data_IF_895298505639
#
_entry.id   IF_895298505639
#
_cell.length_a   1.000
_cell.length_b   1.000
_cell.length_c   1.000
_cell.angle_alpha   90.00
_cell.angle_beta   90.00
_cell.angle_gamma   90.00
#
_symmetry.space_group_name_H-M   'P 1'
#
loop_
_entity.id
_entity.type
_entity.pdbx_description
1 polymer ?
#
# COMPACT_ATOMS: atom_id res chain seq x y z
N UNK A 1 -28.75 -0.83 33.73
CA UNK A 1 -28.03 0.82 33.55
C UNK A 1 -27.11 0.99 33.18
N UNK A 2 -26.88 0.25 31.57
CA UNK A 2 -25.40 0.21 30.70
C UNK A 2 -25.50 1.49 29.90
N UNK A 3 -23.99 2.44 30.52
CA UNK A 3 -23.91 3.95 30.00
C UNK A 3 -23.56 3.71 28.58
N UNK A 4 -24.00 4.49 27.59
CA UNK A 4 -23.89 4.52 26.10
C UNK A 4 -22.31 4.97 25.85
N UNK A 5 -21.55 3.91 25.31
CA UNK A 5 -20.23 4.37 24.88
C UNK A 5 -20.57 5.33 23.67
N UNK A 6 -19.82 6.63 24.06
CA UNK A 6 -20.09 7.89 23.17
C UNK A 6 -19.32 7.56 21.90
N UNK A 7 -20.25 7.65 21.06
CA UNK A 7 -20.02 8.31 19.58
C UNK A 7 -19.83 9.55 19.81
N UNK A 8 -18.90 10.03 20.40
CA UNK A 8 -17.82 11.78 20.87
C UNK A 8 -17.82 11.70 18.22
N UNK A 9 -18.69 11.93 17.76
CA UNK A 9 -18.37 12.27 16.39
C UNK A 9 -17.28 13.00 15.83
N UNK A 10 -16.79 13.11 15.31
CA UNK A 10 -15.88 13.79 14.27
C UNK A 10 -16.43 15.90 14.01
N UNK A 11 -17.70 15.48 14.30
CA UNK A 11 -18.92 16.95 14.56
C UNK A 11 -18.40 17.46 15.65
N UNK A 12 -17.55 17.44 16.87
CA UNK A 12 -17.31 18.15 18.03
C UNK A 12 -15.96 19.33 17.84
N UNK A 13 -15.95 19.89 18.23
CA UNK A 13 -14.57 21.19 18.37
C UNK A 13 -13.85 20.52 19.19
N UNK A 14 -14.07 19.81 20.35
CA UNK A 14 -13.32 19.41 21.07
C UNK A 14 -12.58 18.27 20.01
N UNK A 15 -13.33 17.39 19.17
CA UNK A 15 -12.01 16.55 18.49
C UNK A 15 -11.43 17.20 17.34
N UNK A 16 -11.39 18.33 16.87
CA UNK A 16 -10.61 19.34 16.21
C UNK A 16 -9.46 19.40 16.75
N UNK A 17 -9.58 19.63 18.26
CA UNK A 17 -8.40 20.45 19.24
C UNK A 17 -7.70 19.22 19.32
N UNK A 18 -8.11 18.41 19.81
CA UNK A 18 -7.42 16.83 20.50
C UNK A 18 -6.27 16.59 18.89
N UNK A 19 -7.07 16.46 17.53
CA UNK A 19 -5.99 16.18 16.53
C UNK A 19 -5.36 17.35 16.13
N UNK A 20 -4.82 18.42 16.21
CA UNK A 20 -3.86 19.39 16.64
C UNK A 20 -3.03 19.38 17.52
N UNK A 21 -3.46 19.15 18.37
CA UNK A 21 -2.60 18.79 19.75
C UNK A 21 -1.47 18.15 19.68
N UNK A 22 -2.23 16.68 19.04
CA UNK A 22 -1.69 15.72 18.62
C UNK A 22 -0.91 15.17 17.64
N UNK A 23 -1.17 16.41 16.60
CA UNK A 23 0.14 16.92 15.62
C UNK A 23 1.22 18.10 15.99
N UNK A 24 1.02 18.53 16.69
CA UNK A 24 1.72 19.34 17.54
C UNK A 24 2.02 20.83 16.81
N UNK A 25 0.79 20.97 16.28
CA UNK A 25 0.37 21.90 15.75
C UNK A 25 0.42 23.43 16.54
N UNK A 26 1.39 24.72 16.17
CA UNK A 26 1.65 25.72 17.01
C UNK A 26 -0.09 26.58 17.36
N UNK A 27 -0.25 27.05 18.52
CA UNK A 27 -1.44 27.32 19.20
C UNK A 27 -2.06 28.80 18.38
N UNK A 28 -1.01 29.68 17.71
CA UNK A 28 -1.30 30.40 17.41
C UNK A 28 -2.14 30.34 15.31
N UNK A 29 -1.59 29.03 15.22
CA UNK A 29 -1.91 28.99 14.17
C UNK A 29 -3.53 27.98 14.38
N UNK A 30 -3.40 27.26 15.59
CA UNK A 30 -4.63 26.78 16.02
C UNK A 30 -5.75 28.09 16.31
N UNK A 31 -5.24 28.72 16.83
CA UNK A 31 -6.11 29.90 16.96
C UNK A 31 -6.42 31.05 15.88
N UNK A 32 -5.56 31.16 14.59
CA UNK A 32 -6.26 31.62 13.23
C UNK A 32 -7.05 30.86 12.50
N UNK A 33 -6.49 29.58 12.61
CA UNK A 33 -7.54 28.47 11.89
C UNK A 33 -9.10 28.76 12.79
N UNK A 34 -9.01 28.53 14.03
CA UNK A 34 -10.88 28.83 14.52
C UNK A 34 -11.07 30.33 14.20
N UNK A 35 -10.60 31.23 14.04
CA UNK A 35 -10.97 32.59 14.00
C UNK A 35 -11.31 33.13 12.21
N UNK A 36 -11.17 32.06 11.68
CA UNK A 36 -11.43 31.66 10.43
C UNK A 36 -13.30 31.31 10.28
N UNK A 37 -13.55 30.81 11.54
CA UNK A 37 -14.79 29.71 11.85
C UNK A 37 -14.70 28.55 11.34
N UNK A 38 -13.99 28.17 11.02
CA UNK A 38 -13.60 26.60 11.54
C UNK A 38 -13.77 25.85 12.75
N UNK A 39 -14.48 25.05 12.91
CA UNK A 39 -14.50 24.84 14.45
C UNK A 39 -14.37 22.85 14.41
N UNK A 40 -14.60 22.61 14.01
CA UNK A 40 -14.90 21.12 13.45
C UNK A 40 -13.90 20.05 12.37
N UNK A 41 -13.72 19.15 12.24
CA UNK A 41 -13.00 18.41 11.54
C UNK A 41 -13.81 18.26 10.34
N UNK A 42 -15.29 17.95 9.74
CA UNK A 42 -16.20 18.31 8.93
C UNK A 42 -15.61 19.26 8.42
N UNK A 43 -15.44 20.82 8.87
CA UNK A 43 -15.28 22.24 8.63
C UNK A 43 -14.02 22.48 8.24
N UNK A 44 -12.58 21.74 8.69
CA UNK A 44 -11.47 21.97 8.58
C UNK A 44 -11.21 21.22 7.03
N UNK A 45 -11.83 19.60 6.89
CA UNK A 45 -11.84 19.33 5.80
C UNK A 45 -12.36 19.40 4.62
N UNK A 46 -13.16 20.22 4.50
CA UNK A 46 -14.29 20.74 3.57
C UNK A 46 -14.13 21.95 3.20
N UNK A 47 -13.70 23.13 4.39
CA UNK A 47 -13.02 24.42 4.05
C UNK A 47 -11.96 25.05 3.27
N UNK A 48 -11.39 23.78 2.51
CA UNK A 48 -10.47 23.96 1.36
C UNK A 48 -10.35 22.57 0.47
N UNK A 49 -10.40 23.11 -0.44
CA UNK A 49 -10.37 22.08 -1.76
C UNK A 49 -9.33 21.32 -1.90
N UNK A 50 -8.18 21.89 -2.13
CA UNK A 50 -6.72 21.32 -2.19
C UNK A 50 -5.45 21.80 -1.13
N UNK A 51 -4.52 21.05 -0.77
CA UNK A 51 -3.40 21.42 0.63
C UNK A 51 -2.74 22.85 -0.31
N UNK A 52 -2.71 23.05 -1.47
CA UNK A 52 -2.14 24.53 -2.00
C UNK A 52 -2.88 25.32 -1.08
N UNK A 53 -4.16 25.24 -1.42
CA UNK A 53 -5.26 26.56 -0.56
C UNK A 53 -4.49 26.84 0.74
N UNK A 54 -4.16 26.05 1.23
CA UNK A 54 -3.52 26.61 2.99
C UNK A 54 -2.31 27.16 2.87
N UNK A 55 -1.61 27.61 1.45
CA UNK A 55 -0.99 28.35 1.82
C UNK A 55 -0.81 29.85 1.83
N UNK A 56 -2.19 30.44 2.01
CA UNK A 56 -3.05 31.74 2.51
C UNK A 56 -2.62 32.23 3.63
N UNK A 57 -2.36 30.86 4.72
CA UNK A 57 -1.65 31.45 5.81
C UNK A 57 -0.32 31.47 5.73
N UNK A 58 0.59 31.94 4.58
CA UNK A 58 1.76 31.59 4.25
C UNK A 58 1.71 33.39 3.73
N UNK A 59 0.45 34.13 3.61
CA UNK A 59 0.63 35.22 3.00
C UNK A 59 0.67 36.31 4.10
N UNK A 60 2.03 37.35 3.36
CA UNK A 60 2.55 37.97 4.10
C UNK A 60 1.64 39.53 4.81
N UNK A 61 0.34 39.19 4.30
CA UNK A 61 -0.20 40.63 4.75
C UNK A 61 -1.56 40.43 5.98
N UNK A 62 -1.99 38.78 6.14
CA UNK A 62 -2.88 38.85 7.08
C UNK A 62 -2.41 37.85 8.15
N UNK A 63 -1.29 37.24 8.01
CA UNK A 63 -0.73 36.19 9.17
C UNK A 63 1.00 36.73 9.67
N UNK A 64 1.30 37.71 8.91
CA UNK A 64 2.62 38.22 9.27
C UNK A 64 3.48 38.27 11.08
N UNK A 65 2.10 38.82 11.11
CA UNK A 65 2.15 38.98 12.66
C UNK A 65 2.48 37.64 13.47
N UNK A 66 1.71 36.66 13.11
CA UNK A 66 1.14 35.37 13.69
C UNK A 66 2.88 34.80 12.90
N UNK A 67 3.74 34.72 12.68
CA UNK A 67 4.97 33.95 11.87
C UNK A 67 6.24 35.06 12.37
N UNK A 68 6.06 36.11 12.85
CA UNK A 68 7.00 36.80 13.72
C UNK A 68 6.98 36.18 15.23
N UNK A 69 5.78 36.07 15.40
CA UNK A 69 5.94 35.58 17.45
C UNK A 69 6.04 34.59 16.97
N UNK A 70 6.05 32.95 15.89
CA UNK A 70 6.62 32.13 16.07
C UNK A 70 8.18 32.15 15.43
N UNK A 71 8.82 32.74 15.40
CA UNK A 71 10.19 33.02 14.61
C UNK A 71 10.54 32.18 13.70
N UNK A 72 9.70 32.31 12.48
CA UNK A 72 9.34 31.49 11.61
C UNK A 72 9.39 32.77 10.44
N UNK A 73 10.94 32.61 9.41
CA UNK A 73 11.12 33.77 8.17
C UNK A 73 10.59 33.44 7.33
N UNK A 74 10.41 31.75 7.03
CA UNK A 74 10.29 31.16 5.81
C UNK A 74 8.62 30.49 5.68
N UNK A 75 7.67 31.13 5.64
CA UNK A 75 6.57 29.97 6.35
C UNK A 75 6.02 29.06 5.83
N UNK A 76 6.18 29.33 4.17
CA UNK A 76 5.71 27.83 3.35
C UNK A 76 6.56 26.73 3.56
N UNK A 77 7.74 26.16 4.04
CA UNK A 77 8.30 25.83 4.29
C UNK A 77 8.94 25.51 5.53
N UNK A 78 8.50 25.80 6.54
CA UNK A 78 7.89 25.69 7.79
C UNK A 78 7.68 24.57 8.39
N UNK A 79 7.88 23.57 9.27
CA UNK A 79 7.73 22.61 10.40
C UNK A 79 6.31 22.69 10.84
N UNK A 80 5.40 24.18 10.79
CA UNK A 80 4.31 24.64 11.85
C UNK A 80 3.49 24.42 10.18
N UNK A 81 3.86 24.82 9.04
CA UNK A 81 2.68 24.65 8.19
C UNK A 81 2.77 23.32 8.00
N UNK A 82 4.32 22.67 7.56
CA UNK A 82 4.25 21.07 7.44
C UNK A 82 2.71 20.28 8.33
N UNK A 83 3.34 20.45 9.37
CA UNK A 83 2.06 19.86 10.34
C UNK A 83 0.58 20.63 10.43
N UNK A 84 0.14 21.85 9.88
CA UNK A 84 -0.93 22.10 9.69
C UNK A 84 -1.60 21.19 8.04
N UNK A 85 -0.59 21.00 7.06
CA UNK A 85 -0.81 20.48 5.90
C UNK A 85 -1.04 19.03 5.96
N UNK A 86 -0.46 18.25 6.84
CA UNK A 86 -0.91 16.85 7.62
C UNK A 86 -1.75 16.74 8.61
N UNK A 87 -2.83 17.52 9.29
CA UNK A 87 -3.76 17.81 10.21
C UNK A 87 -4.80 17.71 9.17
N UNK A 88 -4.57 18.94 7.92
CA UNK A 88 -5.74 18.62 6.84
C UNK A 88 -5.87 17.39 6.21
N UNK A 89 -4.81 16.87 5.77
CA UNK A 89 -5.33 14.93 5.11
C UNK A 89 -5.25 14.24 6.55
N UNK A 90 -5.18 14.18 7.70
CA UNK A 90 -6.36 13.59 8.46
C UNK A 90 -7.49 13.83 8.77
N UNK A 91 -7.85 15.16 8.71
CA UNK A 91 -9.78 15.60 8.87
C UNK A 91 -10.52 15.15 7.38
N UNK A 92 -9.29 15.30 6.54
CA UNK A 92 -10.04 14.85 5.01
C UNK A 92 -10.51 13.64 5.15
N UNK A 93 -9.76 12.91 5.52
CA UNK A 93 -9.54 11.06 5.77
C UNK A 93 -11.20 11.11 6.93
N UNK A 94 -10.51 11.26 7.66
CA UNK A 94 -11.87 11.16 9.28
C UNK A 94 -13.29 11.54 8.66
N UNK A 95 -13.29 13.06 8.20
CA UNK A 95 -14.58 12.91 6.97
C UNK A 95 -15.02 12.11 5.99
N UNK A 96 -14.19 11.28 5.14
CA UNK A 96 -14.37 10.62 4.27
C UNK A 96 -14.66 9.72 4.76
N UNK A 97 -14.19 8.96 5.73
CA UNK A 97 -14.38 7.34 6.64
C UNK A 97 -15.54 7.69 7.30
N UNK A 98 -16.42 9.32 7.56
CA UNK A 98 -17.69 8.90 8.49
C UNK A 98 -18.72 9.27 7.29
N UNK A 99 -18.75 9.26 6.24
CA UNK A 99 -19.50 9.79 4.95
C UNK A 99 -20.07 8.26 4.25
N UNK A 100 -18.91 7.32 4.77
CA UNK A 100 -19.15 5.93 3.94
C UNK A 100 -20.09 5.45 4.67
N UNK A 101 -21.10 4.66 3.96
CA UNK A 101 -22.30 3.84 4.86
C UNK A 101 -22.33 2.67 5.44
N UNK A 102 -22.25 3.12 6.60
CA UNK A 102 -22.24 2.31 7.60
C UNK A 102 -22.60 0.73 7.34
N UNK A 103 -21.57 0.15 7.29
CA UNK A 103 -21.90 -1.67 7.41
C UNK A 103 -21.55 -1.54 8.92
N UNK A 104 -22.92 -1.63 9.89
CA UNK A 104 -22.74 -2.70 10.91
C UNK A 104 -21.97 -4.00 11.24
N UNK A 105 -20.62 -4.04 11.96
CA UNK A 105 -20.56 -5.59 11.96
C UNK A 105 -19.22 -5.10 13.34
N UNK A 106 -19.72 -5.00 14.47
CA UNK A 106 -18.71 -5.17 15.20
C UNK A 106 -18.52 -6.48 15.20
N UNK A 107 -17.29 -6.95 14.70
CA UNK A 107 -16.40 -7.75 15.04
C UNK A 107 -14.68 -7.17 15.13
N UNK A 108 -14.48 -7.38 16.41
CA UNK A 108 -13.12 -7.08 16.97
C UNK A 108 -12.04 -8.04 16.21
N UNK A 109 -11.65 -7.16 15.40
CA UNK A 109 -10.55 -8.00 14.24
C UNK A 109 -9.26 -6.67 14.64
N UNK A 110 -8.04 -7.09 15.08
CA UNK A 110 -6.87 -6.80 14.97
C UNK A 110 -6.88 -5.34 13.83
N UNK A 111 -6.19 -4.66 14.02
CA UNK A 111 -5.76 -3.70 13.07
C UNK A 111 -5.22 -4.21 12.09
N UNK A 112 -5.80 -4.74 11.01
CA UNK A 112 -5.47 -4.32 9.86
C UNK A 112 -4.98 -3.55 9.08
N UNK A 113 -3.58 -3.67 8.49
CA UNK A 113 -3.06 -2.54 7.57
C UNK A 113 -4.02 -2.07 6.80
N UNK A 114 -4.44 -0.66 5.82
CA UNK A 114 -4.96 -0.08 5.54
C UNK A 114 -5.17 -1.34 3.86
N UNK A 115 -6.30 -2.12 4.14
CA UNK A 115 -6.93 -2.72 2.91
C UNK A 115 -5.92 -2.11 1.74
N UNK A 116 -5.49 -3.04 1.16
CA UNK A 116 -4.82 -2.66 -0.64
C UNK A 116 -6.09 -1.99 -0.97
N UNK A 117 -5.67 -0.50 -1.55
CA UNK A 117 -6.75 -0.15 -2.40
C UNK A 117 -7.05 -0.49 -3.65
N UNK A 118 -6.04 -1.48 -3.89
CA UNK A 118 -5.99 -2.44 -5.28
C UNK A 118 -7.46 -3.44 -5.36
N UNK A 119 -7.78 -3.99 -4.09
CA UNK A 119 -8.67 -4.52 -3.81
C UNK A 119 -9.96 -4.25 -3.85
N UNK A 120 -10.18 -2.87 -3.15
CA UNK A 120 -11.31 -2.49 -3.04
C UNK A 120 -12.45 -2.03 -4.14
N UNK A 121 -12.05 -1.53 -5.47
CA UNK A 121 -12.08 -1.14 -6.81
C UNK A 121 -11.20 -1.82 -7.95
N UNK A 122 -10.71 -3.28 -8.23
CA UNK A 122 -10.30 -4.03 -9.14
C UNK A 122 -11.22 -2.97 -10.66
N UNK A 123 -10.28 -2.29 -11.70
CA UNK A 123 -10.76 -2.12 -12.85
C UNK A 123 -11.50 -3.45 -13.39
N UNK A 124 -12.57 -3.09 -14.00
CA UNK A 124 -13.47 -4.30 -15.00
C UNK A 124 -12.37 -5.38 -15.77
N UNK A 125 -11.97 -6.86 -16.01
CA UNK A 125 -11.38 -7.21 -16.62
C UNK A 125 -11.41 -7.49 -18.10
N UNK A 126 -10.83 -7.27 -18.67
CA UNK A 126 -10.77 -7.04 -20.21
C UNK A 126 -11.32 -7.96 -21.18
N UNK A 127 -12.55 -7.91 -22.04
CA UNK A 127 -13.01 -8.74 -22.52
C UNK A 127 -11.97 -9.63 -23.85
N UNK A 128 -11.82 -10.77 -23.89
CA UNK A 128 -11.05 -11.70 -24.66
C UNK A 128 -10.67 -11.44 -25.94
N UNK A 129 -11.85 -10.67 -26.65
CA UNK A 129 -11.02 -9.89 -27.70
C UNK A 129 -10.46 -8.77 -27.68
N UNK A 130 -10.46 -8.11 -26.73
CA UNK A 130 -9.11 -7.10 -26.35
C UNK A 130 -8.04 -7.49 -26.30
N UNK A 131 -8.10 -8.65 -25.28
CA UNK A 131 -6.64 -9.58 -25.03
C UNK A 131 -6.36 -10.35 -26.58
N UNK A 132 -6.92 -10.94 -26.84
CA UNK A 132 -6.54 -11.47 -28.52
C UNK A 132 -6.12 -10.12 -29.26
N UNK A 133 -6.80 -9.26 -29.52
CA UNK A 133 -5.76 -8.00 -30.37
C UNK A 133 -4.57 -7.31 -29.89
N UNK A 134 -4.88 -7.12 -28.53
CA UNK A 134 -3.56 -6.84 -27.83
C UNK A 134 -2.56 -8.05 -27.93
N UNK A 135 -2.35 -9.21 -27.98
CA UNK A 135 -1.60 -10.07 -28.30
C UNK A 135 -1.27 -10.67 -29.83
N UNK A 136 -2.19 -10.57 -30.43
CA UNK A 136 -1.88 -9.92 -32.03
C UNK A 136 -1.06 -9.09 -32.41
N UNK A 137 -0.95 -7.65 -31.96
CA UNK A 137 -0.44 -6.52 -31.99
C UNK A 137 1.24 -6.69 -31.69
N UNK A 138 0.96 -7.31 -30.40
CA UNK A 138 2.51 -7.93 -29.55
C UNK A 138 3.39 -8.78 -30.34
N UNK A 139 2.69 -9.88 -31.21
CA UNK A 139 3.30 -10.67 -31.90
C UNK A 139 3.44 -9.87 -32.97
N UNK A 140 3.15 -9.18 -33.91
CA UNK A 140 3.25 -8.67 -35.15
C UNK A 140 4.71 -7.58 -34.74
N UNK A 141 4.37 -6.70 -33.44
CA UNK A 141 5.69 -5.82 -33.37
C UNK A 141 7.14 -6.60 -32.99
N UNK A 142 6.91 -7.64 -32.10
CA UNK A 142 7.73 -8.44 -31.54
C UNK A 142 7.93 -10.09 -32.10
N UNK A 143 7.76 -10.21 -33.41
CA UNK A 143 8.06 -11.42 -33.80
C UNK A 143 9.15 -12.86 -33.26
N UNK A 144 10.07 -12.75 -32.32
CA UNK A 144 11.34 -13.07 -31.72
C UNK A 144 9.96 -13.48 -30.56
N UNK A 145 9.16 -13.17 -29.95
CA UNK A 145 9.33 -12.99 -28.36
C UNK A 145 7.72 -13.96 -28.36
N UNK A 146 7.91 -15.46 -27.65
CA UNK A 146 7.01 -16.03 -27.29
C UNK A 146 6.32 -15.61 -26.32
N UNK A 147 4.66 -15.61 -26.10
CA UNK A 147 3.49 -15.32 -24.95
C UNK A 147 3.19 -16.71 -24.61
N UNK A 148 4.04 -17.75 -23.78
CA UNK A 148 3.54 -18.47 -23.18
C UNK A 148 3.09 -18.29 -21.78
N UNK A 149 2.40 -19.48 -21.47
CA UNK A 149 1.31 -19.24 -20.26
C UNK A 149 1.78 -18.83 -18.79
N UNK A 150 3.33 -19.17 -18.77
CA UNK A 150 4.11 -18.80 -18.09
C UNK A 150 4.74 -16.76 -17.77
N UNK A 151 4.43 -16.72 -19.33
CA UNK A 151 5.24 -15.31 -19.55
C UNK A 151 4.06 -14.41 -19.84
N UNK A 152 2.75 -14.93 -20.51
CA UNK A 152 1.51 -14.23 -20.48
C UNK A 152 0.91 -13.52 -18.59
N UNK A 153 0.95 -12.05 -18.95
CA UNK A 153 0.01 -11.63 -17.74
C UNK A 153 -1.16 -12.11 -17.78
N UNK A 154 -1.77 -12.46 -16.67
CA UNK A 154 -3.02 -12.46 -16.36
C UNK A 154 -4.08 -11.43 -16.33
N UNK A 155 -4.95 -11.71 -16.96
CA UNK A 155 -6.14 -11.00 -17.09
C UNK A 155 -6.30 -10.05 -16.20
N UNK A 156 -5.98 -10.29 -14.63
CA UNK A 156 -6.45 -8.98 -14.33
C UNK A 156 -5.24 -8.21 -13.83
N UNK A 157 -3.95 -8.78 -14.25
CA UNK A 157 -2.69 -7.90 -13.60
C UNK A 157 -2.65 -6.61 -15.10
N UNK A 158 -3.14 -7.62 -16.36
CA UNK A 158 -3.10 -7.10 -17.72
C UNK A 158 -4.62 -5.69 -17.77
N UNK A 159 -5.64 -6.02 -17.38
CA UNK A 159 -6.55 -5.13 -16.75
C UNK A 159 -6.10 -3.64 -16.04
N UNK A 160 -5.16 -4.04 -15.29
CA UNK A 160 -4.84 -2.48 -14.49
C UNK A 160 -3.82 -2.13 -15.18
N UNK A 161 -3.01 -2.77 -15.99
CA UNK A 161 -1.73 -1.97 -16.70
C UNK A 161 -2.64 -1.08 -17.57
N UNK A 162 -3.51 -1.95 -18.84
CA UNK A 162 -4.19 -1.38 -19.78
C UNK A 162 -4.84 0.24 -19.00
N UNK A 163 -5.67 -0.14 -18.22
CA UNK A 163 -6.07 1.14 -17.69
C UNK A 163 -5.71 2.59 -17.05
N UNK A 164 -3.60 2.00 -16.99
CA UNK A 164 -3.13 3.37 -17.18
C UNK A 164 -2.45 4.02 -18.14
N UNK A 165 -2.96 3.77 -19.29
CA UNK A 165 -2.79 3.70 -20.44
C UNK A 165 -3.86 4.57 -21.07
N UNK A 166 -5.27 4.12 -20.89
CA UNK A 166 -6.78 4.82 -20.83
C UNK A 166 -7.01 6.13 -21.02
N UNK A 167 -7.47 6.82 -21.48
CA UNK A 167 -7.98 8.07 -20.98
C UNK A 167 -8.20 8.38 -19.81
N UNK A 168 -7.36 9.10 -18.66
CA UNK A 168 -7.18 9.55 -17.35
C UNK A 168 -6.90 8.74 -16.59
N UNK A 169 -6.19 8.00 -16.61
CA UNK A 169 -5.35 6.76 -16.47
C UNK A 169 -4.29 7.35 -15.72
N UNK A 170 -4.01 6.60 -14.70
CA UNK A 170 -2.51 7.06 -13.93
C UNK A 170 -1.88 5.84 -13.59
N UNK A 171 -0.38 5.93 -14.26
CA UNK A 171 0.64 4.65 -13.22
C UNK A 171 0.51 4.98 -12.27
N UNK A 172 0.64 3.41 -11.46
CA UNK A 172 0.62 3.99 -10.02
C UNK A 172 1.74 2.74 -9.59
N UNK A 173 1.76 2.02 -8.51
CA UNK A 173 2.41 1.25 -7.86
C UNK A 173 1.67 -0.65 -8.29
N UNK A 174 1.89 -1.34 -8.63
CA UNK A 174 1.09 -2.84 -8.23
C UNK A 174 2.30 -3.35 -7.64
N UNK A 175 1.31 -3.99 -6.33
CA UNK A 175 2.34 -4.91 -5.71
C UNK A 175 3.08 -6.12 -6.10
N UNK A 176 3.94 -7.01 -5.17
CA UNK A 176 4.38 -8.35 -6.40
C UNK A 176 3.37 -9.31 -5.93
N UNK A 177 2.50 -9.32 -5.37
CA UNK A 177 1.34 -10.25 -5.09
C UNK A 177 0.55 -10.64 -6.21
N UNK A 178 0.56 -9.05 -7.05
CA UNK A 178 -0.57 -9.38 -7.84
C UNK A 178 0.03 -8.97 -9.63
N UNK A 179 1.01 -9.62 -9.44
CA UNK A 179 1.79 -9.82 -10.46
C UNK A 179 2.11 -11.20 -11.31
N UNK A 180 0.75 -11.77 -11.36
CA UNK A 180 0.65 -12.67 -11.63
C UNK A 180 0.68 -13.52 -13.05
N UNK A 181 1.39 -14.36 -13.48
CA UNK A 181 1.43 -15.24 -15.06
C UNK A 181 -0.06 -15.40 -15.15
N UNK A 182 -0.60 -15.77 -16.42
CA UNK A 182 -1.83 -16.38 -16.16
C UNK A 182 -1.80 -17.59 -15.84
N UNK A 183 -0.96 -18.52 -16.44
CA UNK A 183 -0.59 -20.31 -15.60
C UNK A 183 -1.00 -20.03 -14.07
N UNK A 184 0.27 -19.15 -13.74
CA UNK A 184 -0.10 -19.31 -11.60
C UNK A 184 -1.91 -18.42 -11.54
N UNK A 185 -2.33 -17.59 -12.31
CA UNK A 185 -3.56 -17.37 -11.83
C UNK A 185 -4.64 -18.19 -12.25
N UNK A 186 -4.71 -19.10 -13.35
CA UNK A 186 -5.30 -20.15 -13.25
C UNK A 186 -5.23 -21.68 -12.23
N UNK A 187 -3.93 -21.79 -12.04
CA UNK A 187 -3.67 -22.92 -11.17
C UNK A 187 -4.10 -22.21 -9.42
N UNK A 188 -4.29 -20.73 -9.32
CA UNK A 188 -4.67 -20.17 -7.77
C UNK A 188 -5.99 -20.38 -8.02
N UNK A 189 -6.92 -19.78 -9.04
CA UNK A 189 -8.09 -20.16 -9.14
C UNK A 189 -8.98 -21.44 -8.73
N UNK A 190 -8.40 -22.22 -9.78
CA UNK A 190 -8.82 -23.63 -9.80
C UNK A 190 -8.51 -24.67 -8.06
N UNK A 191 -7.08 -24.38 -7.79
CA UNK A 191 -7.11 -24.54 -6.50
C UNK A 191 -8.07 -23.99 -5.13
N UNK A 192 -8.37 -23.09 -5.35
CA UNK A 192 -9.90 -22.35 -4.58
C UNK A 192 -11.16 -22.75 -4.94
N UNK A 193 -11.41 -23.50 -6.01
CA UNK A 193 -12.80 -24.19 -6.34
C UNK A 193 -13.00 -25.53 -6.13
N UNK A 194 -11.34 -26.24 -6.14
CA UNK A 194 -11.66 -28.10 -5.64
C UNK A 194 -11.76 -27.99 -4.15
N UNK A 195 -12.03 -26.77 -3.66
CA UNK A 195 -11.53 -27.57 -1.76
C UNK A 195 -12.85 -27.48 -0.91
N UNK A 196 -14.02 -26.39 -1.38
CA UNK A 196 -15.33 -26.77 -0.78
C UNK A 196 -16.52 -26.69 -1.73
N UNK A 197 -17.45 -27.43 -1.66
CA UNK A 197 -18.69 -26.97 -2.05
C UNK A 197 -19.02 -25.97 -1.03
N UNK A 198 -19.01 -25.11 -1.98
CA UNK A 198 -19.87 -23.46 -1.18
C UNK A 198 -21.28 -23.30 -1.03
N UNK A 199 -21.38 -22.76 -0.08
CA UNK A 199 -23.02 -22.70 0.24
C UNK A 199 -23.42 -21.20 -0.50
N UNK A 200 -24.84 -21.00 -0.48
CA UNK A 200 -25.28 -19.72 -1.19
C UNK A 200 -24.66 -18.70 -0.86
N UNK A 201 -24.96 -18.08 0.83
CA UNK A 201 -23.93 -17.21 1.09
C UNK A 201 -22.29 -17.27 0.26
N UNK A 202 -22.04 -18.32 0.60
CA UNK A 202 -20.52 -18.10 0.02
C UNK A 202 -20.53 -17.69 -1.50
N UNK A 203 -21.26 -17.96 -2.46
CA UNK A 203 -20.97 -17.87 -3.84
C UNK A 203 -21.46 -16.78 -3.96
N UNK A 204 -22.87 -15.93 -2.97
CA UNK A 204 -22.61 -14.65 -3.19
C UNK A 204 -21.40 -13.50 -2.70
N UNK A 205 -20.91 -13.75 -1.69
CA UNK A 205 -19.80 -13.75 -1.23
C UNK A 205 -18.88 -13.48 -1.91
N UNK A 206 -18.53 -14.61 -2.71
CA UNK A 206 -17.66 -14.16 -3.74
C UNK A 206 -17.65 -13.68 -4.91
N UNK A 207 -19.08 -13.56 -5.13
CA UNK A 207 -19.61 -12.57 -6.63
C UNK A 207 -19.54 -11.41 -6.11
N UNK A 208 -19.38 -10.42 -4.97
CA UNK A 208 -19.89 -9.17 -4.54
C UNK A 208 -18.22 -8.84 -3.78
N UNK A 209 -17.56 -9.91 -4.08
CA UNK A 209 -16.12 -9.58 -3.17
C UNK A 209 -14.81 -10.51 -3.98
N UNK A 210 -14.72 -9.94 -5.17
CA UNK A 210 -13.72 -10.65 -5.70
C UNK A 210 -12.38 -10.92 -5.21
N UNK A 211 -12.40 -11.80 -4.34
CA UNK A 211 -11.06 -12.78 -3.74
C UNK A 211 -10.05 -12.43 -4.54
N UNK A 212 -9.16 -11.10 -5.10
CA UNK A 212 -8.22 -11.41 -5.86
C UNK A 212 -7.34 -12.64 -5.54
N UNK A 213 -6.84 -12.89 -6.55
CA UNK A 213 -5.96 -14.05 -6.70
C UNK A 213 -4.79 -12.98 -6.13
N UNK A 214 -3.69 -13.82 -4.76
CA UNK A 214 -2.47 -13.01 -4.74
C UNK A 214 -1.46 -14.58 -5.17
N UNK A 215 -0.37 -13.80 -5.08
CA UNK A 215 1.08 -14.58 -4.65
C UNK A 215 1.15 -14.79 -3.31
N UNK A 216 1.60 -15.48 -2.60
CA UNK A 216 2.04 -15.98 -1.26
C UNK A 216 2.99 -15.55 -1.11
N UNK A 217 3.62 -14.40 -0.23
CA UNK A 217 4.99 -13.67 0.09
C UNK A 217 5.29 -13.95 1.03
N UNK A 218 4.65 -14.79 2.36
CA UNK A 218 5.08 -13.91 3.49
C UNK A 218 6.33 -15.22 4.04
N UNK A 219 7.07 -16.02 3.08
CA UNK A 219 8.26 -16.61 3.21
C UNK A 219 8.87 -16.58 1.88
N UNK A 220 8.99 -15.62 0.81
CA UNK A 220 9.49 -15.10 0.00
C UNK A 220 11.14 -14.87 -0.07
N UNK A 221 11.82 -15.29 -0.22
CA UNK A 221 13.37 -15.74 -0.57
C UNK A 221 13.58 -14.45 -1.72
N UNK A 222 13.92 -13.89 -1.51
CA UNK A 222 14.26 -12.86 -2.93
C UNK A 222 15.28 -13.25 -4.01
N UNK A 223 15.01 -14.00 -4.85
CA UNK A 223 16.11 -14.85 -5.73
C UNK A 223 16.13 -13.60 -7.05
N UNK A 224 17.19 -14.37 -7.59
CA UNK A 224 17.41 -13.47 -9.01
C UNK A 224 16.29 -14.05 -10.17
N UNK A 225 16.24 -15.41 -9.74
CA UNK A 225 15.46 -16.06 -10.68
C UNK A 225 14.08 -15.75 -10.43
N UNK A 226 13.70 -15.81 -9.24
CA UNK A 226 12.19 -15.68 -8.67
C UNK A 226 11.68 -13.86 -9.44
N UNK A 227 12.85 -13.03 -9.23
CA UNK A 227 12.73 -11.68 -9.55
C UNK A 227 12.08 -11.35 -11.15
N UNK A 228 13.59 -12.23 -11.56
CA UNK A 228 13.09 -12.34 -13.07
C UNK A 228 12.19 -12.96 -13.94
N UNK A 229 11.27 -13.75 -13.18
CA UNK A 229 9.79 -13.97 -13.72
C UNK A 229 8.85 -13.13 -13.46
N UNK A 230 9.09 -13.11 -12.39
CA UNK A 230 7.64 -11.61 -12.12
C UNK A 230 8.09 -10.26 -12.66
N UNK A 231 9.14 -9.98 -13.15
CA UNK A 231 10.26 -8.73 -13.90
C UNK A 231 9.08 -8.83 -15.57
N UNK A 232 9.36 -10.24 -15.93
CA UNK A 232 9.07 -10.69 -17.03
C UNK A 232 7.23 -10.32 -17.52
N UNK A 233 6.82 -11.10 -16.69
CA UNK A 233 5.60 -11.04 -16.23
C UNK A 233 4.82 -9.45 -16.50
N UNK A 234 5.48 -8.53 -15.74
CA UNK A 234 5.06 -7.47 -15.51
C UNK A 234 5.48 -6.48 -16.63
N UNK A 235 6.89 -6.60 -17.38
CA UNK A 235 7.11 -6.41 -18.49
C UNK A 235 6.37 -6.31 -19.32
N UNK A 236 5.81 -7.52 -20.01
CA UNK A 236 4.83 -7.70 -20.64
C UNK A 236 3.42 -7.50 -20.66
N UNK A 237 3.02 -7.28 -19.42
CA UNK A 237 2.06 -6.66 -19.43
C UNK A 237 1.80 -5.14 -20.07
N UNK A 238 3.00 -4.46 -19.71
CA UNK A 238 3.22 -2.96 -20.48
C UNK A 238 3.68 -3.24 -21.35
N UNK A 239 4.22 -4.26 -21.79
CA UNK A 239 4.41 -4.28 -23.85
C UNK A 239 3.30 -4.59 -24.24
N UNK A 240 2.18 -4.96 -23.50
CA UNK A 240 1.11 -5.71 -24.37
C UNK A 240 -0.15 -4.48 -24.87
N UNK A 241 0.20 -3.48 -23.46
CA UNK A 241 -0.52 -2.44 -23.43
C UNK A 241 0.08 -0.88 -24.56
N UNK A 242 1.02 -0.98 -25.43
CA UNK A 242 1.75 -0.38 -25.94
C UNK A 242 2.35 0.88 -25.19
N UNK A 243 2.65 0.52 -23.35
CA UNK A 243 3.59 1.46 -22.65
C UNK A 243 4.34 1.86 -23.08
N UNK A 244 5.25 0.70 -23.13
CA UNK A 244 6.60 1.46 -23.51
C UNK A 244 7.37 0.25 -24.56
N UNK A 245 8.20 0.73 -25.36
CA UNK A 245 8.89 -0.97 -26.53
C UNK A 245 9.47 -1.65 -25.34
N UNK A 246 9.37 -3.13 -25.77
CA UNK A 246 10.10 -4.21 -24.74
C UNK A 246 11.59 -4.20 -25.02
N UNK A 247 11.78 -3.42 -25.70
CA UNK A 247 13.29 -3.68 -25.39
C UNK A 247 14.08 -2.52 -24.38
N UNK A 248 13.42 -1.76 -24.06
CA UNK A 248 13.77 -0.72 -23.15
C UNK A 248 12.99 -1.28 -21.67
N UNK A 249 12.30 -2.34 -22.16
CA UNK A 249 11.88 -2.69 -20.32
C UNK A 249 12.75 -3.86 -19.93
N UNK A 250 13.15 -4.77 -21.59
CA UNK A 250 14.37 -5.16 -20.81
C UNK A 250 15.51 -5.07 -20.29
N UNK A 251 15.94 -3.51 -20.64
CA UNK A 251 16.98 -3.60 -20.26
C UNK A 251 16.63 -2.48 -19.02
N UNK A 252 15.39 -2.09 -18.40
CA UNK A 252 15.11 -1.61 -16.78
C UNK A 252 14.99 -2.89 -16.16
N UNK A 253 14.13 -3.77 -16.51
CA UNK A 253 14.66 -5.24 -15.79
C UNK A 253 15.79 -5.73 -15.22
N UNK A 254 16.95 -5.46 -16.66
CA UNK A 254 18.51 -6.07 -16.44
C UNK A 254 19.02 -5.02 -15.12
N UNK A 255 18.69 -3.56 -15.04
CA UNK A 255 18.78 -2.79 -14.21
C UNK A 255 18.10 -3.12 -12.55
N UNK A 256 17.29 -3.46 -12.31
CA UNK A 256 16.38 -3.69 -11.08
C UNK A 256 16.69 -4.90 -10.83
N UNK A 257 17.29 -6.31 -11.69
CA UNK A 257 17.62 -7.07 -11.13
C UNK A 257 19.26 -6.89 -10.74
N UNK A 258 20.49 -5.85 -11.22
CA UNK A 258 21.65 -5.41 -10.81
C UNK A 258 21.40 -5.18 -9.35
N UNK A 259 20.10 -3.80 -9.23
CA UNK A 259 19.63 -3.57 -7.80
C UNK A 259 19.70 -4.36 -6.69
N UNK A 260 18.54 -5.01 -7.22
CA UNK A 260 18.09 -5.92 -6.35
C UNK A 260 19.16 -7.14 -5.68
N UNK A 261 19.91 -7.80 -6.35
CA UNK A 261 20.67 -8.83 -6.70
C UNK A 261 22.48 -8.30 -6.24
N UNK A 262 22.72 -6.76 -6.18
CA UNK A 262 23.91 -6.48 -5.66
C UNK A 262 23.98 -7.43 -3.90
N UNK A 263 24.82 -7.68 -4.25
CA UNK A 263 25.96 -7.86 -2.57
C UNK A 263 26.24 -6.49 -1.93
N UNK A 264 25.84 -5.51 -0.99
CA UNK A 264 26.69 -4.37 -0.56
C UNK A 264 28.08 -4.59 -0.45
N UNK A 265 28.85 -4.08 -0.94
CA UNK A 265 30.12 -3.67 -1.14
C UNK A 265 30.59 -3.75 0.95
N UNK A 266 29.63 -2.77 1.60
CA UNK A 266 30.18 -1.82 2.71
C UNK A 266 28.66 -3.31 3.81
N UNK A 267 28.84 -4.19 3.63
CA UNK A 267 27.99 -5.31 4.76
C UNK A 267 27.80 -4.80 6.21
N UNK A 268 29.11 -3.71 6.31
CA UNK A 268 29.15 -3.48 8.18
C UNK A 268 27.95 -2.81 8.17
N UNK A 269 27.23 -1.88 7.18
CA UNK A 269 26.77 -0.09 7.28
C UNK A 269 25.27 -0.94 7.32
N UNK A 270 24.97 -1.72 6.61
CA UNK A 270 23.50 -2.04 6.61
C UNK A 270 23.34 -3.26 7.16
N UNK A 271 22.18 -3.37 8.44
CA UNK A 271 22.79 -4.29 9.74
C UNK A 271 21.86 -5.17 9.07
N UNK A 272 22.48 -6.25 8.69
CA UNK A 272 22.06 -7.74 8.35
C UNK A 272 21.16 -7.81 9.77
N UNK A 273 19.61 -7.73 8.80
CA UNK A 273 18.95 -9.25 9.86
C UNK A 273 19.19 -10.48 9.58
N UNK A 274 20.27 -10.90 9.96
CA UNK A 274 20.41 -12.00 10.62
C UNK A 274 19.46 -12.59 11.96
N UNK A 275 19.19 -13.35 11.33
CA UNK A 275 18.66 -13.79 12.82
C UNK A 275 19.97 -14.48 13.64
N UNK A 276 20.50 -14.24 14.39
CA UNK A 276 21.79 -14.71 15.24
C UNK A 276 21.23 -15.70 16.12
N UNK A 277 21.11 -17.29 15.39
CA UNK A 277 21.18 -18.23 16.09
C UNK A 277 22.27 -18.01 17.23
N UNK A 278 21.66 -18.06 18.82
CA UNK A 278 22.26 -17.94 20.06
C UNK A 278 22.58 -19.22 20.06
N UNK A 279 23.85 -19.47 19.64
CA UNK A 279 24.96 -20.59 19.86
C UNK A 279 24.92 -20.70 21.34
N UNK A 280 24.32 -20.85 22.38
CA UNK A 280 24.28 -21.66 23.68
C UNK A 280 25.83 -22.40 23.64
N UNK A 281 26.35 -22.08 24.62
CA UNK A 281 27.80 -22.37 25.71
C UNK A 281 27.31 -23.50 26.26
N UNK A 282 26.86 -24.81 26.23
CA UNK A 282 26.69 -25.49 27.36
C UNK A 282 27.83 -26.51 27.35
N UNK A 283 28.40 -26.43 28.76
CA UNK A 283 28.98 -26.69 29.25
C UNK A 283 28.29 -28.39 29.84
N UNK A 284 28.76 -29.77 29.66
CA UNK A 284 29.07 -30.78 30.63
C UNK A 284 28.29 -31.17 31.83
N UNK A 285 27.34 -32.38 31.52
CA UNK A 285 26.31 -32.66 32.58
C UNK A 285 25.41 -33.95 32.13
N UNK A 286 24.98 -34.68 32.24
CA UNK A 286 25.09 -35.92 32.88
C UNK A 286 24.17 -36.08 33.83
N UNK A 287 23.24 -36.75 33.73
CA UNK A 287 21.76 -37.47 34.47
C UNK A 287 20.74 -37.81 33.72
N UNK A 288 20.86 -39.30 33.71
CA UNK A 288 19.50 -40.02 33.06
C UNK A 288 18.12 -39.79 33.81
N UNK A 289 17.32 -39.85 32.71
CA UNK A 289 15.86 -40.51 33.50
C UNK A 289 14.56 -40.60 32.49
N UNK A 290 13.31 -41.58 32.69
CA UNK A 290 12.50 -42.08 31.81
C UNK A 290 11.28 -40.74 32.13
N UNK A 291 10.46 -41.30 31.20
CA UNK A 291 9.17 -41.09 30.97
C UNK A 291 8.03 -40.22 31.70
N UNK A 292 7.04 -39.68 31.19
CA UNK A 292 5.76 -38.86 31.59
C UNK A 292 5.06 -37.67 31.09
N UNK A 293 4.10 -37.98 30.89
CA UNK A 293 2.87 -37.14 30.15
C UNK A 293 2.36 -36.16 30.40
N UNK A 294 2.30 -34.98 29.39
CA UNK A 294 1.36 -33.89 29.93
C UNK A 294 1.08 -32.97 30.50
N UNK A 295 0.71 -31.61 30.29
CA UNK A 295 0.27 -30.69 29.02
C UNK A 295 0.72 -28.81 29.73
N UNK A 296 1.45 -28.25 28.94
CA UNK A 296 0.56 -26.85 29.18
C UNK A 296 1.77 -25.73 28.87
N UNK A 297 1.21 -24.54 28.47
CA UNK A 297 1.77 -23.06 28.04
C UNK A 297 2.13 -23.15 26.52
N UNK A 298 1.58 -22.46 25.42
CA UNK A 298 1.89 -22.18 24.45
C UNK A 298 2.44 -20.18 24.86
N UNK A 299 3.87 -20.18 24.14
CA UNK A 299 4.30 -18.93 24.33
C UNK A 299 3.48 -18.36 23.18
N UNK A 300 3.06 -17.24 23.07
CA UNK A 300 2.94 -15.90 22.25
C UNK A 300 4.37 -15.27 21.28
N UNK A 301 3.70 -15.74 20.13
CA UNK A 301 4.75 -15.26 19.43
C UNK A 301 4.89 -13.71 18.62
N UNK A 302 6.13 -12.69 19.06
CA UNK A 302 5.97 -11.56 19.25
C UNK A 302 6.01 -10.47 18.01
N UNK A 303 5.37 -9.31 18.32
CA UNK A 303 5.25 -8.27 17.13
C UNK A 303 6.13 -8.47 15.92
N UNK A 304 5.89 -8.58 14.91
CA UNK A 304 6.41 -8.45 13.60
C UNK A 304 6.36 -6.93 13.08
N UNK A 305 7.85 -6.57 12.73
CA UNK A 305 8.10 -5.21 12.38
C UNK A 305 8.14 -5.24 10.54
N UNK A 306 7.50 -3.83 10.61
CA UNK A 306 6.77 -3.35 8.70
C UNK A 306 7.94 -3.49 8.12
N UNK A 307 8.26 -3.63 7.16
CA UNK A 307 9.36 -3.12 6.31
C UNK A 307 9.01 -2.16 5.47
N UNK A 308 9.62 -0.65 5.84
CA UNK A 308 9.20 0.16 4.68
C UNK A 308 10.13 0.78 3.78
N UNK A 309 10.25 0.17 2.33
CA UNK A 309 11.19 0.86 1.33
C UNK A 309 11.01 2.02 0.69
N UNK A 310 11.91 2.90 1.14
CA UNK A 310 11.81 4.33 0.64
C UNK A 310 12.35 4.25 -0.66
N UNK A 311 12.02 4.98 -1.78
CA UNK A 311 12.18 5.08 -3.05
C UNK A 311 12.45 6.16 -3.36
N UNK A 312 13.77 6.59 -3.68
CA UNK A 312 14.36 7.63 -3.73
C UNK A 312 13.83 7.91 -5.46
N UNK A 313 13.05 9.34 -5.79
CA UNK A 313 12.59 9.41 -6.84
C UNK A 313 13.91 10.59 -7.61
N UNK A 314 14.36 9.85 -8.80
CA UNK A 314 15.42 10.23 -9.66
C UNK A 314 14.72 10.64 -10.90
N UNK A 315 14.51 12.19 -11.08
CA UNK A 315 13.87 12.60 -12.32
C UNK A 315 14.36 12.12 -13.52
N UNK A 316 14.03 10.96 -14.38
CA UNK A 316 14.63 11.57 -15.87
C UNK A 316 13.65 12.13 -16.68
N UNK A 317 14.29 13.49 -16.52
CA UNK A 317 13.85 14.37 -18.17
C UNK A 317 15.21 13.84 -19.14
N UNK A 318 14.37 13.16 -20.30
CA UNK A 318 15.40 13.26 -22.25
C UNK A 318 14.37 12.42 -22.86
#
# INVERSE_FOLDING_TARGET
>A
MALPVSTKGIEGPEALDELLSSLQVPEPLCTALKGTGIQSIPDFAFAYNEVAELSRFCDASAYAQLWQDLGIDEPEHSPAMARLRRAWHRCKALAQAAEAPASSTDVSTAPQLPLNRWAEHAPPRLDAATIAQLTKDFQSNYPGEHLDGDAMPSVRLLSIVHKWFSPGGSIAWIPWQLRLSQKQYQEIIESKTTKTLRTEAQFLSTALYDETPELPVDHLRLSPAWLGRIQTVFRNAIALCKGAHLARLKAFDKKVLDLATHSPADASKLQHCTAQDGKGKDGKGGGNTKNGTQPGKRKEPGTGAAIIVKWAGGRCRD
#
